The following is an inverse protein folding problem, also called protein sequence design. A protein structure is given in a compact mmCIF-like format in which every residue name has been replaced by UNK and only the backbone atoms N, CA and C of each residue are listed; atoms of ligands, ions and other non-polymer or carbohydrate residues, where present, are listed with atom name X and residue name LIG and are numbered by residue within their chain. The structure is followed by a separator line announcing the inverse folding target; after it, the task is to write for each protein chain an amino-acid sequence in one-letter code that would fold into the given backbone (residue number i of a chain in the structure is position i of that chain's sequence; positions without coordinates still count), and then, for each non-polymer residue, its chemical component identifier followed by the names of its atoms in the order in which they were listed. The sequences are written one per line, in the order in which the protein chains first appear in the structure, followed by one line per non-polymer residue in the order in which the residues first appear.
data_IF_911523907879
#
_entry.id   IF_911523907879
#
_cell.length_a   1.000
_cell.length_b   1.000
_cell.length_c   1.000
_cell.angle_alpha   90.00
_cell.angle_beta   90.00
_cell.angle_gamma   90.00
#
_symmetry.space_group_name_H-M   'P 1'
#
loop_
_entity.id
_entity.type
_entity.pdbx_description
1 polymer ?
#
# COMPACT_ATOMS: atom_id res chain seq x y z
N UNK A 1 3.90 22.03 -12.33
CA UNK A 1 3.49 21.66 -10.79
C UNK A 1 4.29 20.84 -10.27
N UNK A 2 4.88 21.18 -9.46
CA UNK A 2 5.49 19.78 -8.79
C UNK A 2 5.32 18.62 -8.19
N UNK A 3 6.01 17.33 -8.63
CA UNK A 3 5.59 16.01 -7.65
C UNK A 3 4.40 16.08 -6.59
N UNK A 4 3.88 15.69 -6.71
CA UNK A 4 2.25 15.97 -5.58
C UNK A 4 2.66 14.50 -5.03
N UNK A 5 3.44 14.14 -4.33
CA UNK A 5 3.96 12.89 -3.60
C UNK A 5 2.98 12.92 -2.26
N UNK A 6 2.29 12.02 -2.45
CA UNK A 6 1.26 11.74 -0.65
C UNK A 6 1.25 10.30 -0.43
N UNK A 7 1.77 10.39 1.00
CA UNK A 7 2.14 9.01 1.67
C UNK A 7 1.00 8.86 2.68
N UNK A 8 0.37 7.49 3.28
CA UNK A 8 -0.60 7.65 4.03
C UNK A 8 0.06 5.78 4.40
N UNK A 9 -0.38 5.90 6.00
CA UNK A 9 -0.42 4.61 6.26
C UNK A 9 -1.65 4.01 7.09
N UNK A 10 -1.83 2.50 7.01
CA UNK A 10 -3.46 2.10 6.93
C UNK A 10 -3.17 2.01 9.06
N UNK A 11 -3.94 2.77 9.41
CA UNK A 11 -4.05 2.51 10.69
C UNK A 11 -4.27 0.55 11.24
N UNK A 12 -4.26 0.04 12.01
CA UNK A 12 -4.42 -1.17 12.67
C UNK A 12 -6.03 -1.37 12.87
N UNK A 13 -6.34 -2.69 12.41
CA UNK A 13 -7.93 -3.00 12.40
C UNK A 13 -7.98 -3.38 13.75
N UNK A 14 -7.23 -3.58 14.55
CA UNK A 14 -7.45 -3.92 15.89
C UNK A 14 -6.29 -3.53 16.69
N UNK A 15 -6.64 -4.06 18.04
CA UNK A 15 -5.67 -3.45 19.28
C UNK A 15 -4.88 -4.77 19.31
N UNK A 16 -3.65 -4.59 19.96
CA UNK A 16 -2.48 -6.00 20.20
C UNK A 16 -2.89 -6.53 20.75
N UNK A 17 -3.55 -6.53 21.82
CA UNK A 17 -4.09 -7.04 22.98
C UNK A 17 -5.09 -8.38 22.33
N UNK A 18 -5.55 -8.20 21.05
CA UNK A 18 -6.48 -9.20 20.42
C UNK A 18 -5.18 -10.15 19.24
N UNK A 19 -3.79 -9.83 19.35
CA UNK A 19 -2.99 -10.62 18.33
C UNK A 19 -2.25 -11.66 19.14
N UNK A 20 -1.63 -13.20 18.68
CA UNK A 20 -1.35 -14.05 19.06
C UNK A 20 0.24 -13.65 19.23
N UNK A 21 1.05 -13.95 20.41
CA UNK A 21 2.17 -13.94 20.28
C UNK A 21 3.35 -13.99 19.71
N UNK A 22 2.93 -15.11 18.94
CA UNK A 22 4.10 -15.35 17.83
C UNK A 22 3.72 -13.98 16.36
N UNK A 23 2.79 -13.61 16.40
CA UNK A 23 2.54 -12.25 15.29
C UNK A 23 2.75 -11.14 16.27
N UNK A 24 2.79 -11.01 17.40
CA UNK A 24 3.33 -9.54 17.88
C UNK A 24 4.79 -9.93 18.32
N UNK A 25 5.34 -10.74 18.12
CA UNK A 25 7.18 -10.95 18.07
C UNK A 25 7.54 -10.41 16.73
N UNK A 26 6.89 -11.30 15.53
CA UNK A 26 7.19 -11.16 14.64
C UNK A 26 7.33 -9.29 14.06
N UNK A 27 5.76 -8.56 14.39
CA UNK A 27 5.58 -7.26 14.12
C UNK A 27 6.87 -6.38 14.65
N UNK A 28 7.03 -7.20 16.03
CA UNK A 28 7.96 -5.92 16.20
C UNK A 28 9.84 -6.46 16.21
N UNK A 29 9.90 -7.91 15.39
CA UNK A 29 11.18 -7.55 15.12
C UNK A 29 11.13 -7.04 13.56
N UNK A 30 9.98 -7.13 12.51
CA UNK A 30 9.53 -6.11 11.83
C UNK A 30 9.69 -5.15 11.55
N UNK A 31 9.33 -4.19 12.89
CA UNK A 31 9.76 -3.00 13.09
C UNK A 31 10.71 -2.62 13.30
N UNK A 32 11.73 -3.32 13.97
CA UNK A 32 12.76 -3.00 14.49
C UNK A 32 13.98 -3.22 13.41
N UNK A 33 13.68 -3.81 12.80
CA UNK A 33 14.95 -4.66 11.75
C UNK A 33 14.16 -4.27 10.36
N UNK A 34 13.20 -4.06 10.04
CA UNK A 34 12.70 -3.99 8.43
C UNK A 34 12.21 -2.74 8.20
N UNK A 35 11.24 -2.19 8.46
CA UNK A 35 10.32 -1.27 8.39
C UNK A 35 10.15 0.28 8.76
N UNK A 36 10.84 -0.04 10.49
CA UNK A 36 10.42 0.82 11.36
C UNK A 36 9.21 1.43 11.77
N UNK A 37 7.89 0.74 11.29
CA UNK A 37 6.88 1.40 11.20
C UNK A 37 6.12 0.35 12.67
N UNK A 38 5.61 1.11 13.44
CA UNK A 38 5.13 0.64 14.86
C UNK A 38 3.83 0.11 14.16
N UNK A 39 2.80 -0.81 15.15
CA UNK A 39 1.52 -1.38 15.41
C UNK A 39 0.31 -0.13 14.92
N UNK A 40 0.76 1.04 15.80
CA UNK A 40 -0.05 2.14 15.79
C UNK A 40 0.27 3.24 15.46
N UNK A 41 1.18 3.35 14.13
CA UNK A 41 1.51 4.65 13.41
C UNK A 41 0.96 4.87 12.40
N UNK A 42 -0.21 4.26 11.89
CA UNK A 42 -1.30 4.65 11.12
C UNK A 42 -2.03 5.65 11.06
N UNK A 43 -2.29 6.63 10.23
CA UNK A 43 -2.56 7.51 10.16
C UNK A 43 -4.42 8.30 9.19
N UNK A 44 -4.57 6.71 8.61
CA UNK A 44 -5.82 6.87 7.95
C UNK A 44 -6.49 5.28 7.93
N UNK A 45 -7.76 5.35 8.28
CA UNK A 45 -8.77 4.29 7.70
C UNK A 45 -8.79 3.59 6.14
N UNK A 46 -8.68 1.90 6.96
CA UNK A 46 -8.85 1.30 5.57
C UNK A 46 -10.18 2.21 4.45
N UNK A 47 -10.93 2.51 5.14
CA UNK A 47 -12.36 2.68 4.30
C UNK A 47 -11.79 4.14 3.88
N UNK A 48 -10.85 5.17 4.25
CA UNK A 48 -10.75 6.58 3.75
C UNK A 48 -9.63 5.80 2.52
N UNK A 49 -8.67 5.39 2.65
CA UNK A 49 -7.18 5.05 2.05
C UNK A 49 -8.48 4.78 0.18
N UNK A 50 -9.32 3.64 0.71
CA UNK A 50 -10.30 3.08 -0.58
C UNK A 50 -10.11 4.28 -1.32
N UNK A 51 -11.74 5.24 -0.14
CA UNK A 51 -12.09 6.68 -1.43
C UNK A 51 -11.44 7.44 -2.03
N UNK A 52 -9.94 7.80 -1.16
CA UNK A 52 -8.86 8.24 -1.21
C UNK A 52 -8.62 7.96 -2.72
N UNK A 53 -7.64 6.75 -2.83
CA UNK A 53 -7.60 6.20 -3.94
C UNK A 53 -8.40 6.06 -5.37
N UNK A 54 -9.67 5.66 -4.82
CA UNK A 54 -10.58 6.15 -6.17
C UNK A 54 -10.73 7.43 -6.45
N UNK A 55 -10.61 8.55 -5.55
CA UNK A 55 -10.98 9.73 -6.00
C UNK A 55 -9.99 10.01 -6.72
N UNK A 56 -8.53 9.86 -6.53
CA UNK A 56 -7.38 9.64 -7.14
C UNK A 56 -7.02 9.19 -8.63
N UNK A 57 -7.51 7.82 -8.67
CA UNK A 57 -7.88 7.20 -9.88
C UNK A 57 -8.82 7.65 -10.82
N UNK A 58 -9.91 7.94 -10.33
CA UNK A 58 -10.92 8.62 -11.07
C UNK A 58 -10.61 10.00 -11.98
N UNK A 59 -9.34 10.62 -11.99
CA UNK A 59 -9.02 11.99 -12.49
C UNK A 59 -7.88 11.08 -13.68
N UNK A 60 -7.11 10.47 -13.22
CA UNK A 60 -6.15 9.72 -14.34
C UNK A 60 -6.83 8.99 -15.19
N UNK A 61 -6.03 9.81 -16.49
CA UNK A 61 -6.35 8.62 -17.84
C UNK A 61 -5.49 7.03 -17.92
N UNK A 62 -4.42 7.04 -17.37
CA UNK A 62 -3.69 5.92 -16.89
C UNK A 62 -2.89 5.92 -15.73
N UNK A 63 -2.88 4.24 -15.68
CA UNK A 63 -2.16 4.58 -14.16
C UNK A 63 -1.02 3.36 -13.91
N UNK A 64 -0.12 3.70 -13.81
CA UNK A 64 1.11 3.28 -13.89
C UNK A 64 1.11 2.54 -12.31
N UNK A 65 1.64 1.38 -12.18
CA UNK A 65 1.84 0.59 -10.76
C UNK A 65 2.51 -0.48 -10.94
N UNK A 66 3.30 -0.92 -9.85
CA UNK A 66 4.50 -2.10 -10.37
C UNK A 66 4.36 -2.90 -9.15
N UNK A 67 3.89 -4.25 -9.47
CA UNK A 67 3.70 -5.26 -8.93
C UNK A 67 2.29 -5.81 -9.06
N UNK A 68 1.98 -6.95 -9.14
CA UNK A 68 0.54 -7.60 -9.57
C UNK A 68 -0.17 -7.30 -8.64
N UNK A 69 -0.18 -7.84 -7.40
CA UNK A 69 -1.32 -7.70 -6.19
C UNK A 69 -1.85 -6.03 -6.38
N UNK A 70 -0.55 -4.96 -6.49
CA UNK A 70 -1.32 -3.65 -6.58
C UNK A 70 -2.36 -3.34 -7.84
N UNK A 71 -1.68 -4.11 -9.19
CA UNK A 71 -2.64 -4.11 -9.93
C UNK A 71 -4.19 -4.59 -9.97
N UNK A 72 -3.92 -5.54 -9.51
CA UNK A 72 -5.38 -6.45 -9.08
C UNK A 72 -6.22 -5.76 -8.19
N UNK A 73 -5.35 -4.84 -6.81
CA UNK A 73 -6.08 -4.13 -5.74
C UNK A 73 -6.91 -2.36 -7.31
N UNK A 74 -6.00 -2.14 -7.98
CA UNK A 74 -6.48 -1.03 -8.35
C UNK A 74 -7.79 -1.27 -9.07
N UNK A 75 -7.43 -2.44 -10.27
CA UNK A 75 -8.07 -2.96 -11.32
C UNK A 75 -10.02 -2.86 -10.05
N UNK A 76 -9.91 -3.43 -9.18
CA UNK A 76 -10.89 -3.98 -8.12
C UNK A 76 -11.83 -2.19 -7.89
N UNK A 77 -11.02 -1.33 -7.91
CA UNK A 77 -11.10 -0.02 -7.34
C UNK A 77 -11.57 1.46 -8.67
N UNK A 78 -11.23 0.86 -9.99
CA UNK A 78 -11.16 1.90 -11.13
C UNK A 78 -11.76 0.81 -12.24
N UNK A 79 -11.99 1.76 -13.18
CA UNK A 79 -12.27 0.95 -14.12
C UNK A 79 -11.32 1.62 -15.62
N UNK A 80 -10.24 2.40 -15.14
CA UNK A 80 -9.29 3.42 -15.82
C UNK A 80 -8.33 2.17 -16.67
N UNK A 81 -7.79 2.37 -17.42
CA UNK A 81 -6.61 1.94 -17.67
C UNK A 81 -5.16 1.52 -16.22
N UNK A 82 -5.24 0.31 -16.18
CA UNK A 82 -4.36 0.14 -14.91
C UNK A 82 -2.93 -0.74 -15.62
N UNK A 83 -1.45 -0.25 -15.76
CA UNK A 83 -0.53 -0.88 -16.51
C UNK A 83 0.59 -1.06 -15.43
N UNK A 84 0.79 -2.85 -14.97
CA UNK A 84 2.02 -3.44 -14.57
C UNK A 84 3.27 -3.35 -15.06
N UNK A 85 4.07 -2.14 -14.34
CA UNK A 85 5.17 -1.97 -14.74
C UNK A 85 6.18 -2.98 -15.36
N UNK A 86 5.68 -4.30 -14.42
CA UNK A 86 6.86 -5.74 -14.23
C UNK A 86 6.75 -6.24 -15.51
N UNK A 87 5.18 -6.37 -15.90
CA UNK A 87 4.40 -6.94 -17.00
C UNK A 87 4.60 -6.54 -18.14
N UNK A 88 4.86 -4.99 -18.67
CA UNK A 88 4.74 -4.28 -19.33
C UNK A 88 5.90 -3.55 -20.16
N UNK A 89 6.76 -3.83 -18.86
CA UNK A 89 8.08 -3.11 -19.45
C UNK A 89 9.34 -3.74 -19.11
N UNK A 90 9.05 -5.12 -18.24
CA UNK A 90 9.87 -5.44 -17.92
C UNK A 90 10.86 -5.24 -16.65
N UNK A 91 10.11 -4.45 -15.72
CA UNK A 91 10.83 -3.71 -14.92
C UNK A 91 11.27 -5.06 -13.67
N UNK A 92 12.41 -4.91 -13.24
CA UNK A 92 13.01 -5.53 -12.31
C UNK A 92 12.12 -5.34 -10.87
N UNK A 93 11.94 -6.49 -10.50
CA UNK A 93 11.44 -6.62 -8.87
C UNK A 93 12.07 -5.32 -7.76
N UNK A 94 11.54 -4.73 -7.22
CA UNK A 94 12.38 -4.09 -5.94
C UNK A 94 12.98 -4.62 -5.03
N UNK A 95 14.08 -4.96 -5.53
CA UNK A 95 15.10 -5.81 -4.48
C UNK A 95 15.55 -4.46 -3.41
N UNK A 96 14.56 -5.46 -2.03
CA UNK A 96 14.86 -4.16 -0.85
C UNK A 96 16.22 -4.97 -0.56
N UNK A 97 17.34 -3.78 -0.50
CA UNK A 97 18.80 -4.26 -0.02
C UNK A 97 18.56 -4.24 1.79
#
# INVERSE_FOLDING_TARGET
DLDATAHWIIASTCNTRFLKKDILRENNWLTLHYHGLDWYDGDVSLKKIYKTMHDICRKANKIYVRGEEKAKLLNKITTREVINLEEAYECPPLHFI
#
